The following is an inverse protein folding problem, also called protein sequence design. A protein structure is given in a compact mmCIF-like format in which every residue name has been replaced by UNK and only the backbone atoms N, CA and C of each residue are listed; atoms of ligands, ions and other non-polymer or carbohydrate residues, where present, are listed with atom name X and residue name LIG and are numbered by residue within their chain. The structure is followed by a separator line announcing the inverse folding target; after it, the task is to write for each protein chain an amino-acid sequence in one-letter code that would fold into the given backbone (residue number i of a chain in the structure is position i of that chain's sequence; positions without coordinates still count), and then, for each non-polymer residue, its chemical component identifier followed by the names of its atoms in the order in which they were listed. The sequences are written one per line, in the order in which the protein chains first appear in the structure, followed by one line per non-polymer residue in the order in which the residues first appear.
data_IF_182940149370
#
_entry.id   IF_182940149370
#
_cell.length_a   1.000
_cell.length_b   1.000
_cell.length_c   1.000
_cell.angle_alpha   90.00
_cell.angle_beta   90.00
_cell.angle_gamma   90.00
#
_symmetry.space_group_name_H-M   'P 1'
#
loop_
_entity.id
_entity.type
_entity.pdbx_description
1 polymer ?
#
# COMPACT_ATOMS: atom_id res chain seq x y z
N UNK A 1 -15.39 -9.50 12.77
CA UNK A 1 -14.78 -8.60 12.05
C UNK A 1 -14.38 -9.15 10.62
N UNK A 2 -14.29 -8.27 9.49
CA UNK A 2 -13.89 -8.51 8.31
C UNK A 2 -12.14 -8.06 8.23
N UNK A 3 -11.64 -9.39 7.69
CA UNK A 3 -10.33 -10.23 7.30
C UNK A 3 -9.84 -10.39 6.27
N UNK A 4 -8.24 -10.52 6.29
CA UNK A 4 -8.16 -10.62 5.06
C UNK A 4 -8.50 -12.32 4.68
N UNK A 5 -9.00 -12.90 5.13
CA UNK A 5 -9.45 -13.78 4.71
C UNK A 5 -10.75 -14.35 4.30
N UNK A 6 -11.39 -13.05 5.27
CA UNK A 6 -12.67 -13.19 4.66
C UNK A 6 -12.82 -12.77 2.54
N UNK A 7 -11.98 -11.84 2.69
CA UNK A 7 -11.45 -11.12 1.13
C UNK A 7 -10.67 -12.58 0.27
N UNK A 8 -9.68 -13.28 0.73
CA UNK A 8 -9.17 -14.32 0.06
C UNK A 8 -10.76 -15.55 -0.08
N UNK A 9 -11.66 -15.43 0.77
CA UNK A 9 -12.69 -16.18 0.81
C UNK A 9 -14.01 -16.40 -0.15
N UNK A 10 -13.61 -14.83 -0.56
CA UNK A 10 -14.54 -13.80 -2.18
C UNK A 10 -13.78 -14.09 -2.96
N UNK A 11 -12.77 -13.50 -3.04
CA UNK A 11 -11.76 -13.45 -4.37
C UNK A 11 -10.38 -14.04 -3.68
N UNK A 12 -9.42 -15.36 -4.14
CA UNK A 12 -8.28 -15.84 -3.79
C UNK A 12 -7.00 -14.92 -4.07
N UNK A 13 -7.21 -14.12 -5.90
CA UNK A 13 -6.48 -13.63 -6.37
C UNK A 13 -6.06 -12.31 -5.38
N UNK A 14 -7.46 -11.39 -5.17
CA UNK A 14 -7.44 -10.30 -4.89
C UNK A 14 -6.32 -10.95 -3.28
N UNK A 15 -6.94 -11.47 -2.29
CA UNK A 15 -6.73 -11.51 -1.26
C UNK A 15 -5.00 -11.94 -1.16
N UNK A 16 -4.30 -12.94 -2.29
CA UNK A 16 -3.20 -13.12 -1.84
C UNK A 16 -1.92 -11.57 -2.40
N UNK A 17 -3.05 -10.78 -3.79
CA UNK A 17 -2.30 -9.55 -3.64
C UNK A 17 -2.04 -8.51 -2.82
N UNK A 18 -3.20 -8.63 -1.61
CA UNK A 18 -3.01 -8.15 -0.39
C UNK A 18 -2.21 -8.42 1.00
N UNK A 19 -2.13 -9.37 0.65
CA UNK A 19 -0.60 -10.47 1.43
C UNK A 19 0.60 -9.78 1.20
N UNK A 20 0.93 -9.58 0.13
CA UNK A 20 2.17 -9.32 -0.58
C UNK A 20 2.54 -7.79 -0.83
N UNK A 21 1.00 -6.92 -0.75
CA UNK A 21 0.93 -5.52 -0.46
C UNK A 21 1.72 -5.70 0.97
N UNK A 22 1.07 -6.21 2.37
CA UNK A 22 1.37 -6.10 3.17
C UNK A 22 2.90 -6.53 3.69
N UNK A 23 3.30 -7.37 3.03
CA UNK A 23 4.71 -7.72 2.98
C UNK A 23 5.24 -6.87 2.41
N UNK A 24 5.47 -6.18 1.98
CA UNK A 24 6.20 -5.04 1.30
C UNK A 24 5.74 -3.72 2.00
N UNK A 25 4.83 -3.23 2.59
CA UNK A 25 4.06 -2.21 3.27
C UNK A 25 5.17 -2.55 4.35
N UNK A 26 5.12 -3.82 5.05
CA UNK A 26 6.26 -3.48 6.49
C UNK A 26 7.47 -3.77 5.79
N UNK A 27 8.27 -4.44 4.54
CA UNK A 27 9.80 -4.07 4.49
C UNK A 27 9.80 -2.75 4.35
N UNK A 28 9.04 -1.69 3.71
CA UNK A 28 9.18 -0.27 3.57
C UNK A 28 9.27 0.46 5.16
N UNK A 29 8.46 0.19 5.91
CA UNK A 29 8.09 0.40 7.13
C UNK A 29 10.16 0.34 8.25
N UNK A 30 10.08 -0.93 7.91
CA UNK A 30 11.48 -1.49 8.46
C UNK A 30 12.78 -0.25 8.04
N UNK A 31 12.86 -0.03 6.40
CA UNK A 31 13.76 0.16 5.63
C UNK A 31 13.17 2.06 6.20
N UNK A 32 12.17 2.40 6.26
CA UNK A 32 12.32 3.70 6.92
C UNK A 32 12.57 3.73 8.24
N UNK A 33 12.58 2.87 9.36
CA UNK A 33 13.36 3.37 10.64
C UNK A 33 14.58 2.86 10.58
N UNK A 34 15.11 2.10 9.55
CA UNK A 34 16.93 1.58 9.47
C UNK A 34 17.68 2.81 8.93
N UNK A 35 16.90 3.82 7.60
CA UNK A 35 17.31 4.97 7.42
C UNK A 35 17.69 4.68 5.52
N UNK A 36 16.92 3.52 5.34
CA UNK A 36 17.05 3.14 4.08
C UNK A 36 17.00 4.37 2.92
N UNK A 37 17.96 4.50 2.16
CA UNK A 37 17.41 5.75 0.85
C UNK A 37 16.24 5.10 0.46
N UNK A 38 15.52 6.49 -0.19
CA UNK A 38 14.45 6.44 -1.04
C UNK A 38 14.78 5.31 -2.59
N UNK A 39 15.52 5.51 -3.32
CA UNK A 39 15.68 4.37 -4.11
C UNK A 39 15.12 2.64 -3.45
N UNK A 40 15.68 2.63 -2.26
CA UNK A 40 15.91 1.38 -1.80
C UNK A 40 13.71 1.00 -1.62
N UNK A 41 13.04 2.30 -1.52
CA UNK A 41 11.97 2.06 -1.08
C UNK A 41 11.15 2.00 -2.44
N UNK A 42 11.95 2.51 -3.51
CA UNK A 42 10.99 2.78 -4.64
C UNK A 42 11.39 1.70 -5.72
N UNK A 43 12.28 0.60 -5.40
CA UNK A 43 12.21 -0.56 -6.13
C UNK A 43 11.42 -2.01 -5.35
N UNK A 44 10.13 -1.67 -4.22
CA UNK A 44 9.44 -2.55 -3.96
C UNK A 44 8.94 -2.88 -4.87
N UNK A 45 8.47 -3.90 -5.44
CA UNK A 45 7.45 -4.99 -6.60
C UNK A 45 6.42 -5.72 -5.93
N UNK A 46 5.22 -5.59 -6.45
CA UNK A 46 4.35 -6.23 -6.39
C UNK A 46 4.29 -6.70 -7.62
N UNK A 47 3.68 -8.18 -7.49
CA UNK A 47 3.93 -9.35 -8.64
C UNK A 47 4.70 -8.88 -10.09
N UNK A 48 5.96 -8.28 -9.89
CA UNK A 48 7.22 -8.25 -10.54
C UNK A 48 6.79 -6.28 -11.39
N UNK A 49 5.70 -5.93 -10.48
CA UNK A 49 5.36 -4.49 -11.06
C UNK A 49 5.63 -3.70 -9.72
N UNK A 50 6.64 -2.26 -9.99
CA UNK A 50 6.79 -1.35 -9.04
C UNK A 50 5.41 -0.75 -8.46
N UNK A 51 5.69 -0.61 -7.24
CA UNK A 51 5.03 0.00 -6.40
C UNK A 51 4.41 1.46 -7.08
N UNK A 52 5.64 2.05 -7.18
CA UNK A 52 5.03 3.51 -7.82
C UNK A 52 4.18 3.62 -9.23
N UNK A 53 4.53 2.29 -9.39
CA UNK A 53 4.12 2.47 -10.98
C UNK A 53 2.12 1.67 -10.81
N UNK A 54 1.89 1.27 -10.05
CA UNK A 54 0.59 0.58 -9.44
C UNK A 54 -0.60 1.52 -9.63
N UNK A 55 0.28 3.15 -9.41
CA UNK A 55 -0.94 4.02 -9.38
C UNK A 55 -1.82 3.98 -8.67
N UNK A 56 -1.44 4.03 -7.36
CA UNK A 56 -3.01 3.93 -6.28
C UNK A 56 -2.85 4.95 -6.08
N UNK A 57 -3.88 5.53 -6.40
CA UNK A 57 -4.74 7.04 -6.43
C UNK A 57 -5.86 6.60 -4.68
N UNK A 58 -5.46 6.82 -3.95
CA UNK A 58 -6.46 7.20 -2.73
C UNK A 58 -7.66 8.05 -3.39
N UNK A 59 -8.91 7.86 -3.15
CA UNK A 59 -9.86 8.74 -3.55
C UNK A 59 -11.06 8.11 -2.32
N UNK A 60 -11.71 9.22 -1.56
CA UNK A 60 -12.56 9.45 -0.43
C UNK A 60 -13.35 7.97 -0.97
N UNK A 61 -13.46 7.20 -0.26
CA UNK A 61 -15.14 6.53 -0.81
C UNK A 61 -16.35 7.35 -0.83
N UNK A 62 -17.11 7.30 -2.09
CA UNK A 62 -17.94 7.67 -1.86
C UNK A 62 -18.29 9.57 -2.36
N UNK A 63 -16.87 10.24 -2.56
CA UNK A 63 -16.14 11.17 -3.04
C UNK A 63 -14.97 11.54 -3.88
N UNK A 64 -15.41 10.64 -4.97
CA UNK A 64 -14.53 10.48 -6.03
C UNK A 64 -13.90 11.68 -6.42
N UNK A 65 -13.92 13.46 -6.06
CA UNK A 65 -13.74 14.49 -6.56
C UNK A 65 -13.07 15.43 -5.40
N UNK A 66 -12.72 14.20 -4.18
CA UNK A 66 -12.57 14.82 -2.75
C UNK A 66 -10.73 14.12 -3.14
N UNK A 67 -9.86 15.41 -3.53
CA UNK A 67 -8.49 14.86 -3.51
C UNK A 67 -7.83 15.16 -2.06
N UNK A 68 -7.60 13.80 -1.16
CA UNK A 68 -7.28 13.36 -0.10
C UNK A 68 -5.57 14.36 -0.18
N UNK A 69 -5.67 14.82 1.06
CA UNK A 69 -4.28 15.39 1.28
C UNK A 69 -3.28 14.60 1.91
N UNK A 70 -2.64 14.56 0.70
CA UNK A 70 -1.13 13.34 0.98
C UNK A 70 -0.39 13.47 2.51
N UNK A 71 -0.97 12.78 3.48
CA UNK A 71 -0.23 12.44 4.56
C UNK A 71 0.64 13.51 5.39
N UNK A 72 0.83 14.09 5.40
CA UNK A 72 2.13 14.79 5.59
C UNK A 72 1.57 16.87 6.82
N UNK A 73 0.57 16.26 6.55
CA UNK A 73 -0.06 18.03 7.23
C UNK A 73 -1.18 17.12 8.86
N UNK A 74 -0.37 16.65 9.97
CA UNK A 74 -1.11 16.66 10.92
C UNK A 74 0.15 17.04 11.80
N UNK A 75 0.87 18.33 11.74
CA UNK A 75 1.50 19.55 12.08
C UNK A 75 0.47 19.84 13.24
N UNK A 76 0.53 19.57 14.78
CA UNK A 76 -0.29 20.16 16.24
C UNK A 76 1.58 20.24 17.16
#
# INVERSE_FOLDING_TARGET
DLDLYDIKSFDPELGKAMEELQAIVGRKKFLDTVGSGHEVTADLQLGGSKIVDLCLDFTLPGYPDYVLKGGAEHEL
#
